data_IF_265816172413
#
_entry.id   IF_265816172413
#
_cell.length_a   1.000
_cell.length_b   1.000
_cell.length_c   1.000
_cell.angle_alpha   90.00
_cell.angle_beta   90.00
_cell.angle_gamma   90.00
#
_symmetry.space_group_name_H-M   'P 1'
#
loop_
_entity.id
_entity.type
_entity.pdbx_description
1 polymer ?
#
# COMPACT_ATOMS: atom_id res chain seq x y z
N UNK A 1 -42.25 -29.73 21.77
CA UNK A 1 -42.01 -28.17 21.53
C UNK A 1 -40.72 -28.29 22.51
N UNK A 2 -39.05 -28.48 22.16
CA UNK A 2 -38.19 -28.32 22.86
C UNK A 2 -38.10 -26.79 22.72
N UNK A 3 -37.91 -26.22 24.25
CA UNK A 3 -38.04 -24.49 24.67
C UNK A 3 -36.39 -24.51 24.32
N UNK A 4 -36.30 -23.78 22.88
CA UNK A 4 -34.31 -23.31 22.70
C UNK A 4 -34.49 -22.07 23.76
N UNK A 5 -33.31 -22.69 24.58
CA UNK A 5 -32.85 -21.75 26.10
C UNK A 5 -32.17 -20.83 25.36
N UNK A 6 -30.96 -20.94 24.40
CA UNK A 6 -29.85 -19.88 24.33
C UNK A 6 -29.83 -19.78 22.90
N UNK A 7 -29.86 -18.97 21.80
CA UNK A 7 -28.85 -18.51 20.67
C UNK A 7 -27.77 -17.90 20.77
N UNK A 8 -26.83 -18.86 20.06
CA UNK A 8 -25.47 -18.22 19.79
C UNK A 8 -25.54 -17.56 18.71
N UNK A 9 -24.73 -16.49 18.41
CA UNK A 9 -25.13 -15.44 17.12
C UNK A 9 -23.52 -14.95 17.01
N UNK A 10 -22.83 -16.01 16.15
CA UNK A 10 -21.40 -15.02 15.45
C UNK A 10 -21.55 -13.92 14.06
N UNK A 11 -20.71 -12.92 14.54
CA UNK A 11 -20.68 -12.36 13.28
C UNK A 11 -19.28 -11.78 12.91
N UNK A 12 -18.70 -12.51 11.70
CA UNK A 12 -17.15 -12.32 11.31
C UNK A 12 -17.07 -11.48 10.37
N UNK A 13 -16.21 -10.43 10.15
CA UNK A 13 -15.83 -9.78 9.23
C UNK A 13 -15.21 -10.11 7.89
N UNK A 14 -15.01 -10.78 7.15
CA UNK A 14 -14.16 -11.76 6.08
C UNK A 14 -13.92 -10.44 4.93
N UNK A 15 -12.66 -10.86 4.65
CA UNK A 15 -11.61 -10.00 3.61
C UNK A 15 -11.21 -11.09 2.72
N UNK A 16 -11.66 -10.84 1.62
CA UNK A 16 -10.69 -11.43 0.53
C UNK A 16 -9.69 -10.58 -0.19
N UNK A 17 -8.51 -11.10 0.04
CA UNK A 17 -7.19 -10.47 -0.61
C UNK A 17 -6.62 -11.90 -1.08
N UNK A 18 -6.49 -11.43 -2.52
CA UNK A 18 -6.44 -12.29 -3.84
C UNK A 18 -5.62 -13.67 -3.28
N UNK A 19 -5.76 -14.52 -3.10
CA UNK A 19 -5.61 -15.94 -2.64
C UNK A 19 -6.99 -16.23 -2.40
N UNK A 20 -6.79 -18.14 -2.74
CA UNK A 20 -8.69 -18.79 -2.38
C UNK A 20 -8.43 -18.74 -0.97
N UNK A 21 -9.74 -18.54 -0.82
CA UNK A 21 -10.61 -17.96 0.44
C UNK A 21 -9.96 -19.07 1.73
N UNK A 22 -9.88 -18.56 2.94
CA UNK A 22 -9.50 -19.38 3.65
C UNK A 22 -10.32 -18.10 5.13
N UNK A 23 -10.92 -19.23 5.67
CA UNK A 23 -11.88 -19.04 6.79
C UNK A 23 -11.09 -19.58 7.74
N UNK A 24 -10.36 -18.50 8.88
CA UNK A 24 -9.48 -18.35 10.32
C UNK A 24 -10.37 -18.99 11.37
N UNK A 25 -10.93 -20.25 11.48
CA UNK A 25 -11.73 -20.45 12.85
C UNK A 25 -10.46 -20.66 14.28
N UNK A 26 -10.66 -19.72 15.08
CA UNK A 26 -9.87 -19.28 16.45
C UNK A 26 -10.25 -20.96 16.86
N UNK A 27 -9.25 -22.01 17.11
CA UNK A 27 -8.84 -23.24 17.40
C UNK A 27 -6.83 -23.64 17.46
N UNK A 28 -6.52 -23.46 17.73
CA UNK A 28 -4.95 -24.51 18.08
C UNK A 28 -4.07 -24.35 17.11
N UNK A 29 -2.95 -23.81 17.61
CA UNK A 29 -1.88 -23.79 17.20
C UNK A 29 -0.90 -24.17 18.39
N UNK A 30 0.22 -25.32 18.32
CA UNK A 30 0.91 -26.15 19.53
C UNK A 30 2.39 -24.92 19.13
N UNK A 31 3.54 -24.81 20.31
CA UNK A 31 4.42 -24.54 20.39
C UNK A 31 5.45 -25.06 19.47
N UNK A 32 6.35 -24.74 18.83
CA UNK A 32 7.64 -25.10 18.38
C UNK A 32 9.15 -24.48 18.47
N UNK A 33 9.69 -25.16 18.60
CA UNK A 33 11.19 -24.39 19.18
C UNK A 33 11.86 -24.57 18.27
N UNK A 34 13.11 -23.66 17.81
CA UNK A 34 13.90 -23.90 16.96
C UNK A 34 15.17 -23.90 17.28
N UNK A 35 15.96 -24.84 17.02
CA UNK A 35 17.79 -24.66 17.33
C UNK A 35 18.74 -23.48 15.87
N UNK A 36 19.30 -22.99 16.71
CA UNK A 36 20.53 -21.78 16.31
C UNK A 36 21.45 -22.42 15.43
N UNK A 37 21.76 -21.92 14.40
CA UNK A 37 23.21 -21.97 13.70
C UNK A 37 23.66 -20.89 13.27
N UNK A 38 24.78 -20.23 13.35
CA UNK A 38 25.47 -19.37 13.39
C UNK A 38 27.00 -19.82 12.56
N UNK A 39 27.17 -19.06 11.33
CA UNK A 39 28.44 -19.23 10.73
C UNK A 39 29.23 -18.33 10.58
N UNK A 40 30.48 -17.77 11.42
CA UNK A 40 31.46 -16.79 11.46
C UNK A 40 32.02 -16.81 10.38
N UNK A 41 32.32 -15.87 10.08
CA UNK A 41 33.26 -15.21 8.66
C UNK A 41 34.93 -14.38 9.09
N UNK A 42 35.85 -14.04 9.09
CA UNK A 42 37.23 -13.85 9.40
C UNK A 42 37.27 -12.90 8.33
N UNK A 43 37.74 -11.51 9.37
CA UNK A 43 38.36 -10.39 8.81
C UNK A 43 39.66 -10.40 8.15
N UNK A 44 39.56 -9.79 6.54
CA UNK A 44 40.91 -9.10 5.96
C UNK A 44 40.66 -7.64 5.43
N UNK A 45 41.66 -7.22 6.49
CA UNK A 45 41.96 -5.63 6.16
C UNK A 45 42.85 -5.20 5.16
N UNK A 46 43.00 -3.84 4.46
CA UNK A 46 44.05 -3.66 4.05
C UNK A 46 43.58 -1.72 3.85
N UNK A 47 45.49 -1.54 3.82
CA UNK A 47 45.71 -0.53 4.28
C UNK A 47 45.23 1.10 4.17
N UNK A 48 45.79 2.19 4.63
CA UNK A 48 45.69 3.34 4.74
C UNK A 48 46.35 3.97 3.24
N UNK A 49 45.37 5.09 2.93
CA UNK A 49 46.02 6.44 2.51
C UNK A 49 45.15 7.80 2.31
N UNK A 50 45.17 8.42 3.15
CA UNK A 50 45.20 9.84 3.46
C UNK A 50 44.92 10.32 2.61
N UNK A 51 43.64 11.19 2.46
CA UNK A 51 43.11 12.56 1.45
C UNK A 51 43.28 14.08 1.19
N UNK A 52 42.98 14.37 -0.21
CA UNK A 52 43.57 15.64 -0.63
C UNK A 52 42.21 16.33 0.00
N UNK A 53 42.47 17.78 0.31
CA UNK A 53 41.68 18.83 0.38
C UNK A 53 40.97 19.06 -0.54
N UNK A 54 39.79 19.59 -0.67
CA UNK A 54 39.59 20.94 -1.58
C UNK A 54 38.33 22.04 -0.70
N UNK A 55 38.70 23.66 -0.64
CA UNK A 55 37.52 23.96 -0.28
C UNK A 55 37.05 25.05 -0.69
N UNK A 56 35.70 25.65 -0.02
CA UNK A 56 35.03 26.32 -0.55
C UNK A 56 33.48 25.77 -0.50
N UNK A 57 32.31 26.81 0.00
CA UNK A 57 32.04 27.92 0.51
C UNK A 57 30.70 28.24 0.65
N UNK A 58 30.34 27.84 1.91
CA UNK A 58 28.84 28.33 2.61
C UNK A 58 28.57 29.75 2.29
N UNK A 59 27.14 29.97 1.44
CA UNK A 59 26.79 30.78 2.32
C UNK A 59 25.03 30.72 2.97
N UNK A 60 25.06 31.01 4.03
CA UNK A 60 24.24 31.03 4.81
C UNK A 60 22.87 32.22 4.41
N UNK A 61 21.63 31.57 4.92
CA UNK A 61 20.74 32.79 4.71
C UNK A 61 20.11 32.91 5.86
N UNK A 62 19.58 33.35 6.91
CA UNK A 62 19.24 33.57 8.18
C UNK A 62 16.96 33.72 7.95
N UNK A 63 16.30 32.97 8.78
CA UNK A 63 15.30 33.04 8.62
C UNK A 63 14.45 34.26 9.26
N UNK A 64 13.58 34.74 8.59
CA UNK A 64 12.77 35.54 9.21
C UNK A 64 11.48 36.63 8.79
N UNK A 65 10.33 36.17 8.05
CA UNK A 65 9.55 37.07 7.48
C UNK A 65 7.95 36.15 7.21
N UNK A 66 6.96 36.39 8.48
CA UNK A 66 5.69 35.70 8.18
C UNK A 66 5.13 36.71 7.04
N UNK A 67 4.50 35.70 5.94
CA UNK A 67 4.01 37.18 4.96
C UNK A 67 1.80 35.67 5.26
N UNK A 68 0.86 36.60 5.35
CA UNK A 68 0.20 36.37 5.48
C UNK A 68 -0.84 36.52 4.50
N UNK A 69 -1.90 35.56 4.00
CA UNK A 69 -2.33 35.06 2.51
C UNK A 69 -3.14 36.14 2.07
N UNK A 70 -2.50 37.08 0.89
CA UNK A 70 -4.16 38.08 0.31
C UNK A 70 -4.50 36.72 -1.00
N UNK A 71 -5.55 37.09 -0.79
CA UNK A 71 -6.28 36.13 -1.97
C UNK A 71 -5.93 37.31 -3.08
N UNK A 72 -6.28 36.89 -4.39
CA UNK A 72 -6.60 37.51 -5.68
C UNK A 72 -7.51 36.23 -6.08
N UNK A 73 -8.92 36.63 -6.14
CA UNK A 73 -10.38 36.60 -7.16
C UNK A 73 -9.98 37.39 -8.48
N UNK A 74 -8.89 36.40 -8.95
CA UNK A 74 -9.45 36.63 -10.91
C UNK A 74 -9.41 35.46 -11.31
N UNK A 75 -10.81 35.37 -12.52
CA UNK A 75 -11.00 33.71 -12.58
C UNK A 75 -10.24 33.35 -14.13
N UNK A 76 -10.40 32.22 -14.01
CA UNK A 76 -9.39 31.48 -15.05
C UNK A 76 -10.96 31.41 -15.69
N UNK A 77 -10.80 31.70 -17.04
CA UNK A 77 -11.23 31.03 -18.70
C UNK A 77 -10.87 29.25 -18.89
N UNK A 78 -12.07 28.92 -19.04
CA UNK A 78 -11.69 27.41 -19.11
C UNK A 78 -12.10 27.33 -20.55
N UNK A 79 -10.65 26.87 -21.35
CA UNK A 79 -10.41 26.68 -22.64
C UNK A 79 -9.45 25.54 -22.70
N UNK A 80 -9.81 24.09 -23.49
CA UNK A 80 -8.46 23.48 -23.93
C UNK A 80 -9.42 21.87 -23.39
N UNK A 81 -9.69 21.38 -24.01
CA UNK A 81 -10.13 19.83 -24.33
C UNK A 81 -8.79 19.54 -24.32
N UNK A 82 -7.74 18.73 -23.35
CA UNK A 82 -6.75 18.08 -23.56
C UNK A 82 -7.03 16.80 -24.83
N UNK A 83 -6.78 16.88 -26.19
CA UNK A 83 -7.65 16.14 -26.61
C UNK A 83 -6.00 14.70 -26.75
N UNK A 84 -6.58 13.12 -26.56
CA UNK A 84 -5.79 11.95 -26.04
C UNK A 84 -4.77 12.45 -27.23
N UNK A 85 -3.32 12.48 -26.88
CA UNK A 85 -2.11 12.49 -27.92
C UNK A 85 -1.58 10.98 -27.69
N UNK A 86 -2.28 10.32 -29.33
CA UNK A 86 -1.93 9.36 -29.42
C UNK A 86 0.09 9.31 -29.88
N UNK A 87 0.74 8.88 -28.49
CA UNK A 87 1.96 8.53 -28.99
C UNK A 87 2.43 8.30 -27.39
N UNK A 88 2.86 6.95 -27.39
CA UNK A 88 3.57 7.40 -25.51
C UNK A 88 4.53 7.91 -25.26
N UNK A 89 4.56 9.30 -25.27
CA UNK A 89 5.39 10.40 -24.96
C UNK A 89 4.98 11.66 -24.80
N UNK A 90 4.66 11.49 -23.16
CA UNK A 90 4.60 12.82 -23.00
C UNK A 90 5.71 13.48 -22.57
N UNK A 91 5.48 15.21 -23.14
CA UNK A 91 7.08 15.54 -23.44
C UNK A 91 8.06 15.91 -21.76
N UNK A 92 7.22 15.73 -20.64
CA UNK A 92 7.39 15.61 -19.03
C UNK A 92 7.61 14.33 -18.84
N UNK A 93 6.93 13.35 -19.34
CA UNK A 93 6.24 12.27 -18.57
C UNK A 93 7.33 11.02 -19.30
N UNK A 94 8.50 10.58 -19.35
CA UNK A 94 9.39 9.56 -20.70
C UNK A 94 8.77 8.73 -20.68
N UNK A 95 8.18 8.03 -19.79
CA UNK A 95 7.20 6.48 -19.17
C UNK A 95 5.97 6.41 -19.23
N UNK A 96 5.24 7.82 -20.28
CA UNK A 96 3.74 7.71 -19.89
C UNK A 96 3.28 6.42 -20.40
N UNK A 97 2.09 5.71 -19.75
CA UNK A 97 1.34 6.51 -18.80
C UNK A 97 1.85 6.70 -17.38
N UNK A 98 2.72 6.23 -17.29
CA UNK A 98 3.76 6.67 -15.93
C UNK A 98 4.62 7.60 -15.45
N UNK A 99 3.80 8.43 -14.42
CA UNK A 99 4.45 9.85 -14.65
C UNK A 99 5.78 9.83 -13.79
N UNK A 100 6.81 9.00 -13.57
CA UNK A 100 7.68 8.75 -13.43
C UNK A 100 8.82 9.69 -14.25
N UNK A 101 9.67 10.50 -13.49
CA UNK A 101 10.90 11.32 -14.18
C UNK A 101 12.13 11.10 -13.46
N UNK A 102 12.75 11.58 -14.36
CA UNK A 102 14.52 11.05 -14.16
C UNK A 102 14.97 12.19 -13.87
N UNK A 103 15.99 12.28 -12.72
CA UNK A 103 16.76 13.25 -12.40
C UNK A 103 18.25 13.57 -13.20
N UNK A 104 18.07 12.84 -14.03
CA UNK A 104 19.85 12.53 -14.80
C UNK A 104 19.20 12.29 -16.34
N UNK A 105 19.75 11.93 -17.48
CA UNK A 105 19.80 11.37 -18.44
C UNK A 105 18.75 9.79 -18.53
N UNK A 106 17.74 10.11 -19.53
CA UNK A 106 16.94 8.63 -19.77
C UNK A 106 17.19 7.80 -20.63
N UNK A 107 17.25 6.67 -20.83
CA UNK A 107 17.11 5.65 -19.42
C UNK A 107 18.26 5.67 -18.25
N UNK A 108 17.82 6.00 -17.06
CA UNK A 108 19.03 5.69 -16.12
C UNK A 108 19.46 4.74 -16.48
N UNK A 109 20.95 4.52 -15.85
CA UNK A 109 21.51 2.95 -15.82
C UNK A 109 21.19 2.38 -14.46
N UNK A 110 21.57 0.98 -14.55
CA UNK A 110 21.24 0.42 -13.78
C UNK A 110 22.02 0.70 -12.83
N UNK A 111 23.55 0.80 -13.13
CA UNK A 111 24.96 0.99 -12.15
C UNK A 111 24.15 2.00 -11.11
N UNK A 112 23.50 3.02 -11.44
CA UNK A 112 23.49 3.94 -10.12
C UNK A 112 22.54 3.37 -8.60
N UNK A 113 21.72 2.17 -9.40
CA UNK A 113 21.14 1.84 -8.28
C UNK A 113 21.80 0.73 -7.36
N UNK A 114 21.28 0.57 -6.36
CA UNK A 114 21.88 -0.58 -4.91
C UNK A 114 20.66 -1.18 -5.19
N UNK A 115 20.74 -2.59 -4.81
CA UNK A 115 19.90 -3.86 -4.89
C UNK A 115 19.70 -4.03 -2.85
N UNK A 116 18.23 -4.36 -3.13
CA UNK A 116 18.03 -4.29 -1.33
C UNK A 116 19.04 -5.18 -0.64
N UNK A 117 19.61 -6.27 -0.93
CA UNK A 117 20.56 -7.24 -0.65
C UNK A 117 21.71 -6.70 -0.03
N UNK A 118 21.96 -5.76 -0.77
CA UNK A 118 23.46 -4.75 -0.33
C UNK A 118 23.08 -3.85 0.70
N UNK A 119 22.12 -2.68 0.86
CA UNK A 119 21.48 -2.90 1.80
C UNK A 119 21.59 -2.85 3.02
N UNK A 120 20.70 -4.57 3.20
CA UNK A 120 20.77 -5.26 4.00
C UNK A 120 21.58 -5.50 4.54
N UNK A 121 22.87 -5.58 4.23
CA UNK A 121 23.89 -5.90 4.67
C UNK A 121 24.60 -5.11 6.38
N UNK A 122 24.33 -3.50 6.36
CA UNK A 122 24.10 -2.72 7.28
C UNK A 122 22.84 -2.47 7.92
N UNK A 123 21.97 -2.58 7.46
CA UNK A 123 20.58 -2.29 7.77
C UNK A 123 19.47 -3.57 7.94
N UNK A 124 20.28 -4.65 8.30
CA UNK A 124 19.80 -6.06 8.30
C UNK A 124 18.42 -6.14 8.92
N UNK A 125 17.80 -5.33 10.25
CA UNK A 125 16.52 -5.58 10.77
C UNK A 125 15.50 -4.82 9.39
N UNK A 126 15.55 -4.06 8.96
CA UNK A 126 15.10 -3.26 7.69
C UNK A 126 14.68 -3.70 6.78
N UNK A 127 16.11 -4.70 6.38
CA UNK A 127 15.88 -5.46 5.31
C UNK A 127 15.24 -6.87 5.40
N UNK A 128 15.08 -7.58 6.73
CA UNK A 128 14.38 -8.47 7.06
C UNK A 128 12.72 -7.91 6.87
N UNK A 129 12.48 -6.51 7.38
CA UNK A 129 11.10 -6.15 7.43
C UNK A 129 10.37 -6.07 5.92
N UNK A 130 11.22 -5.87 5.25
CA UNK A 130 10.90 -5.52 3.75
C UNK A 130 10.77 -6.10 3.06
N UNK A 131 11.64 -7.74 3.00
CA UNK A 131 11.72 -8.46 2.54
C UNK A 131 10.22 -9.76 2.44
N UNK A 132 9.87 -10.02 3.33
CA UNK A 132 8.64 -10.15 3.52
C UNK A 132 7.22 -9.66 3.55
N UNK A 133 7.19 -8.27 2.37
CA UNK A 133 6.14 -6.97 2.29
C UNK A 133 5.92 -7.16 0.93
N UNK A 134 4.82 -6.70 0.65
CA UNK A 134 4.20 -6.81 -1.10
C UNK A 134 4.78 -5.77 -1.68
N UNK A 135 5.57 -4.72 -0.95
CA UNK A 135 6.67 -4.02 -1.79
C UNK A 135 8.09 -5.41 -2.29
N UNK A 136 8.32 -5.74 -1.63
CA UNK A 136 9.40 -6.81 -2.26
C UNK A 136 9.47 -7.68 -3.23
N UNK A 137 7.54 -8.37 -2.97
CA UNK A 137 6.80 -9.14 -3.69
C UNK A 137 6.41 -8.28 -5.16
N UNK A 138 6.48 -6.82 -5.02
CA UNK A 138 5.19 -6.04 -5.63
C UNK A 138 5.52 -6.93 -7.35
N UNK A 139 7.02 -7.22 -7.81
CA UNK A 139 6.95 -7.28 -8.82
C UNK A 139 6.45 -8.95 -9.58
N UNK A 140 6.93 -9.90 -8.22
CA UNK A 140 6.76 -11.26 -8.43
C UNK A 140 5.91 -12.04 -8.02
N UNK A 141 4.65 -10.84 -7.59
CA UNK A 141 3.17 -11.50 -7.04
C UNK A 141 2.54 -12.08 -8.91
N UNK A 142 1.95 -13.19 -8.58
CA UNK A 142 1.47 -13.98 -9.30
C UNK A 142 0.27 -13.32 -9.97
N UNK A 143 -0.54 -12.93 -8.93
CA UNK A 143 -1.39 -12.08 -9.11
C UNK A 143 -1.88 -10.98 -10.33
N UNK A 144 -0.49 -10.06 -9.71
CA UNK A 144 -0.71 -8.76 -10.30
C UNK A 144 0.07 -9.12 -11.73
N UNK A 145 0.89 -10.28 -11.88
CA UNK A 145 1.52 -10.88 -13.11
C UNK A 145 0.29 -11.40 -14.26
N UNK A 146 -0.36 -12.24 -13.43
CA UNK A 146 -2.18 -12.47 -14.37
C UNK A 146 -2.59 -11.12 -15.20
N UNK A 147 -3.14 -10.00 -13.68
CA UNK A 147 -4.03 -9.15 -13.80
C UNK A 147 -2.99 -8.03 -15.06
N UNK A 148 -1.98 -8.00 -14.87
CA UNK A 148 -0.65 -7.11 -16.38
C UNK A 148 -0.67 -7.82 -17.46
N UNK A 149 -0.79 -8.76 -17.56
CA UNK A 149 -1.05 -9.88 -18.64
C UNK A 149 -1.76 -10.11 -19.73
N UNK A 150 -3.30 -9.93 -18.53
CA UNK A 150 -4.58 -9.55 -18.90
C UNK A 150 -4.73 -8.55 -20.07
N UNK A 151 -4.55 -7.50 -18.63
CA UNK A 151 -4.58 -6.06 -19.18
C UNK A 151 -3.77 -5.29 -20.20
N UNK A 152 -2.47 -6.10 -20.54
CA UNK A 152 -1.78 -5.27 -21.77
C UNK A 152 -2.47 -6.50 -22.75
N UNK A 153 -3.30 -7.24 -22.87
CA UNK A 153 -3.63 -8.30 -24.04
C UNK A 153 -4.89 -7.52 -24.49
N UNK A 154 -5.69 -6.57 -23.56
CA UNK A 154 -6.86 -6.30 -23.81
C UNK A 154 -6.90 -4.82 -24.34
N UNK A 155 -5.45 -4.30 -24.15
CA UNK A 155 -4.66 -3.07 -23.90
C UNK A 155 -3.79 -2.59 -25.35
N UNK A 156 -3.26 -3.84 -25.83
CA UNK A 156 -2.58 -4.07 -26.82
C UNK A 156 -1.07 -3.55 -25.97
N UNK A 157 -1.05 -3.49 -24.78
CA UNK A 157 0.58 -2.90 -23.93
C UNK A 157 0.23 -1.30 -23.38
N UNK A 158 -1.18 -0.59 -23.74
CA UNK A 158 -1.02 1.15 -23.26
C UNK A 158 -0.58 0.98 -22.12
N UNK A 159 -0.61 -0.02 -21.01
CA UNK A 159 -1.13 0.31 -20.00
C UNK A 159 -0.10 -0.14 -19.14
N UNK A 160 1.02 -1.06 -20.10
CA UNK A 160 2.42 -1.85 -19.25
C UNK A 160 2.99 -0.71 -18.28
N UNK A 161 3.36 0.24 -18.93
CA UNK A 161 4.37 1.24 -17.81
C UNK A 161 3.47 2.07 -16.92
N UNK A 162 2.27 2.03 -16.88
CA UNK A 162 1.27 2.49 -15.65
C UNK A 162 1.45 1.23 -14.54
N UNK A 163 1.45 -0.27 -15.05
CA UNK A 163 1.69 -0.65 -13.80
C UNK A 163 3.05 -1.42 -13.64
N UNK A 164 4.38 -1.20 -14.55
CA UNK A 164 5.17 -1.46 -13.92
C UNK A 164 6.13 -0.12 -13.00
N UNK A 165 5.53 1.11 -13.84
CA UNK A 165 5.79 2.11 -12.67
C UNK A 165 5.74 2.49 -11.38
N UNK A 166 4.70 1.46 -10.81
CA UNK A 166 4.60 1.12 -9.09
C UNK A 166 5.43 0.32 -8.95
N UNK A 167 4.97 -1.19 -9.83
CA UNK A 167 5.68 -2.63 -9.20
C UNK A 167 7.08 -3.01 -9.62
N UNK A 168 7.57 -2.06 -10.49
CA UNK A 168 8.99 -2.21 -10.84
C UNK A 168 9.62 -1.14 -10.93
N UNK A 169 9.56 0.27 -10.18
CA UNK A 169 9.89 1.69 -10.53
C UNK A 169 11.02 1.63 -11.21
N UNK A 170 12.49 0.62 -10.56
CA UNK A 170 13.84 0.92 -11.34
C UNK A 170 13.83 0.07 -12.35
N UNK A 171 12.75 -1.14 -12.58
CA UNK A 171 12.56 -1.84 -13.93
C UNK A 171 12.50 -0.77 -15.03
N UNK A 172 11.16 0.36 -14.50
CA UNK A 172 10.96 0.71 -15.70
C UNK A 172 11.34 2.03 -16.01
N UNK A 173 12.28 2.77 -14.79
CA UNK A 173 12.90 3.59 -15.22
C UNK A 173 14.83 3.49 -16.20
N UNK A 174 15.07 2.27 -15.64
CA UNK A 174 16.25 2.31 -16.39
C UNK A 174 15.91 0.96 -17.85
N UNK A 175 14.61 1.16 -18.76
CA UNK A 175 14.22 0.26 -19.35
C UNK A 175 14.39 -1.00 -19.48
N UNK A 176 15.00 -1.93 -18.79
CA UNK A 176 15.06 -3.19 -18.01
C UNK A 176 13.85 -4.07 -18.15
N UNK A 177 13.11 -2.95 -17.82
CA UNK A 177 11.41 -3.38 -18.18
C UNK A 177 10.65 -2.79 -18.30
N UNK A 178 10.05 -2.70 -19.89
CA UNK A 178 9.34 -1.42 -20.36
C UNK A 178 7.80 -1.87 -20.78
N UNK A 179 7.80 -3.24 -20.90
CA UNK A 179 6.31 -3.66 -21.29
C UNK A 179 6.08 -5.23 -20.64
N UNK A 180 4.96 -6.09 -20.47
CA UNK A 180 4.37 -7.08 -19.55
C UNK A 180 5.89 -8.20 -20.64
N UNK A 181 6.26 -8.24 -21.67
CA UNK A 181 7.29 -9.61 -22.26
C UNK A 181 8.68 -9.23 -20.87
N UNK A 182 9.15 -8.35 -20.58
CA UNK A 182 10.28 -7.50 -19.62
C UNK A 182 9.81 -7.73 -18.33
N UNK A 183 8.48 -8.59 -17.97
CA UNK A 183 8.14 -8.94 -16.62
C UNK A 183 8.22 -10.61 -16.78
N UNK A 184 8.30 -11.24 -17.89
CA UNK A 184 8.41 -12.67 -17.81
C UNK A 184 9.73 -13.05 -18.28
N UNK A 185 10.83 -12.19 -18.99
CA UNK A 185 11.81 -12.15 -19.94
C UNK A 185 13.00 -13.14 -18.67
N UNK A 186 13.54 -13.94 -18.49
CA UNK A 186 15.05 -14.24 -18.54
C UNK A 186 15.82 -13.40 -18.40
N UNK A 187 16.25 -12.38 -19.28
CA UNK A 187 17.01 -11.43 -19.16
C UNK A 187 17.19 -10.23 -18.22
N UNK A 188 15.99 -10.01 -17.72
CA UNK A 188 16.12 -9.06 -16.82
C UNK A 188 16.65 -8.81 -16.28
N UNK A 189 17.23 -8.03 -15.44
CA UNK A 189 18.84 -7.65 -14.29
C UNK A 189 17.59 -7.80 -13.64
N UNK A 190 18.59 -9.02 -12.65
CA UNK A 190 17.95 -9.21 -10.90
C UNK A 190 17.79 -7.91 -10.29
N UNK A 191 18.41 -6.82 -10.40
CA UNK A 191 17.84 -5.23 -9.51
C UNK A 191 16.82 -4.88 -9.93
N UNK A 192 15.77 -5.45 -11.14
CA UNK A 192 14.69 -4.67 -11.65
C UNK A 192 13.50 -5.71 -10.80
N UNK A 193 14.14 -7.24 -10.67
CA UNK A 193 13.02 -8.06 -10.20
C UNK A 193 12.70 -7.56 -8.45
N UNK A 194 13.22 -6.79 -7.94
CA UNK A 194 13.35 -6.71 -6.45
C UNK A 194 12.15 -5.48 -6.36
N UNK A 195 11.35 -5.78 -7.07
CA UNK A 195 9.70 -5.00 -6.75
C UNK A 195 10.23 -3.58 -6.52
N UNK A 196 9.55 -2.89 -5.27
CA UNK A 196 9.62 -1.57 -4.51
C UNK A 196 10.46 -1.76 -3.88
N UNK A 197 11.59 -1.54 -3.98
CA UNK A 197 12.90 -1.41 -3.24
C UNK A 197 13.57 -0.55 -2.62
N UNK A 198 14.78 -0.56 -2.27
CA UNK A 198 15.32 0.67 -1.20
C UNK A 198 15.49 1.66 -1.94
N UNK A 199 16.27 1.64 -3.21
CA UNK A 199 16.14 3.11 -3.43
C UNK A 199 15.42 3.23 -4.68
N UNK A 200 14.05 2.52 -4.64
CA UNK A 200 13.07 3.33 -5.63
C UNK A 200 12.14 4.25 -4.58
N UNK A 201 12.61 3.70 -3.39
CA UNK A 201 11.71 4.65 -2.20
C UNK A 201 13.07 5.71 -2.35
N UNK A 202 14.14 5.35 -1.30
CA UNK A 202 15.50 6.03 -1.03
C UNK A 202 16.06 7.57 -1.94
N UNK A 203 16.08 6.75 -2.94
CA UNK A 203 16.67 8.04 -4.52
C UNK A 203 15.55 8.72 -4.90
N UNK A 204 14.30 9.17 -4.36
CA UNK A 204 13.54 9.60 -4.61
C UNK A 204 13.16 10.82 -4.76
N UNK A 205 13.82 12.06 -5.17
CA UNK A 205 13.93 13.47 -4.38
C UNK A 205 13.73 14.28 -4.99
N UNK A 206 11.96 13.98 -5.71
CA UNK A 206 10.55 15.14 -5.74
C UNK A 206 9.32 14.26 -6.02
N UNK A 207 8.46 14.82 -5.73
CA UNK A 207 6.86 14.44 -5.45
C UNK A 207 6.55 15.64 -6.62
N UNK A 208 6.12 15.27 -7.74
CA UNK A 208 5.48 16.50 -8.56
C UNK A 208 3.93 16.21 -9.09
N UNK A 209 3.19 15.64 -8.11
CA UNK A 209 1.52 15.51 -7.94
C UNK A 209 1.08 16.64 -8.04
N UNK A 210 1.34 17.79 -8.22
CA UNK A 210 0.68 18.92 -8.90
C UNK A 210 0.32 19.29 -10.04
N UNK A 211 1.21 18.87 -11.21
CA UNK A 211 2.05 19.19 -11.96
C UNK A 211 1.43 17.70 -13.13
N UNK A 212 0.91 16.57 -12.47
CA UNK A 212 0.70 15.64 -13.01
C UNK A 212 -1.01 15.78 -14.19
N UNK A 213 -1.56 15.22 -15.12
CA UNK A 213 -2.73 16.07 -15.66
C UNK A 213 -3.87 15.86 -15.17
N UNK A 214 -4.03 15.33 -13.99
CA UNK A 214 -4.56 15.36 -12.32
C UNK A 214 -4.52 16.15 -11.64
N UNK A 215 -3.93 16.96 -11.53
CA UNK A 215 -3.06 18.03 -10.43
C UNK A 215 -3.21 17.39 -8.91
N UNK A 216 -2.92 16.06 -9.13
CA UNK A 216 -2.36 15.26 -7.98
C UNK A 216 -1.75 14.41 -8.20
N UNK A 217 -1.00 13.64 -6.85
CA UNK A 217 -0.35 12.84 -6.89
C UNK A 217 -0.90 11.04 -7.00
N UNK A 218 0.02 10.37 -8.02
CA UNK A 218 -0.20 9.36 -8.61
C UNK A 218 0.17 8.65 -9.89
N UNK A 219 -0.26 7.68 -10.31
CA UNK A 219 0.46 6.85 -11.39
C UNK A 219 2.06 7.02 -11.43
N UNK A 220 2.75 6.62 -10.53
CA UNK A 220 4.29 7.10 -10.55
C UNK A 220 4.76 8.49 -10.30
N UNK A 221 4.24 9.57 -10.01
CA UNK A 221 4.37 11.35 -9.87
C UNK A 221 5.85 11.57 -9.01
N UNK A 222 6.61 10.92 -9.39
CA UNK A 222 8.05 11.18 -8.28
C UNK A 222 9.04 11.40 -9.67
N UNK A 223 10.14 11.87 -9.05
CA UNK A 223 11.50 11.98 -9.57
C UNK A 223 12.61 10.86 -9.09
N UNK A 224 13.16 9.95 -9.99
CA UNK A 224 14.22 9.16 -9.39
C UNK A 224 15.39 9.88 -9.48
N UNK A 225 16.39 9.72 -8.86
CA UNK A 225 17.69 10.43 -8.59
C UNK A 225 18.50 9.57 -7.70
N UNK A 226 19.25 8.58 -8.29
CA UNK A 226 20.04 7.31 -8.10
C UNK A 226 21.42 8.17 -7.95
N UNK A 227 21.92 6.96 -7.80
CA UNK A 227 23.66 7.41 -6.97
C UNK A 227 23.81 7.40 -5.43
N UNK A 228 24.63 8.26 -4.57
CA UNK A 228 25.06 7.81 -3.62
C UNK A 228 24.21 9.03 -2.69
N UNK A 229 23.60 9.80 -2.97
CA UNK A 229 22.54 10.29 -1.89
C UNK A 229 21.29 9.68 -2.01
N UNK A 230 21.11 8.95 -0.30
CA UNK A 230 20.15 8.48 0.02
C UNK A 230 18.86 9.35 0.85
N UNK A 231 17.76 9.48 0.74
CA UNK A 231 16.93 10.02 1.62
C UNK A 231 16.12 9.60 2.43
N UNK A 232 16.07 10.37 3.56
CA UNK A 232 15.36 10.06 4.94
C UNK A 232 14.67 10.95 5.75
N UNK A 233 14.45 10.39 6.95
CA UNK A 233 14.16 11.24 7.83
C UNK A 233 14.84 11.94 8.75
N UNK A 234 16.21 11.63 8.53
CA UNK A 234 17.53 11.90 8.88
C UNK A 234 18.56 12.77 8.47
N UNK A 235 19.11 13.66 8.86
CA UNK A 235 20.08 14.96 8.80
C UNK A 235 21.32 13.89 9.02
N UNK A 236 21.71 13.16 10.04
CA UNK A 236 23.02 12.23 10.09
C UNK A 236 23.27 10.98 10.11
N UNK A 237 23.21 10.75 8.63
CA UNK A 237 22.76 9.55 8.19
C UNK A 237 23.86 8.97 6.99
N UNK A 238 24.95 9.89 6.88
CA UNK A 238 25.87 9.63 6.07
C UNK A 238 26.75 8.50 6.27
N UNK A 239 27.38 7.30 5.58
CA UNK A 239 27.84 6.09 5.60
C UNK A 239 29.23 6.05 4.93
N UNK A 240 29.90 7.39 5.08
CA UNK A 240 30.98 7.42 4.50
C UNK A 240 30.99 7.38 2.98
N UNK A 241 32.22 6.23 2.42
CA UNK A 241 32.13 6.21 0.95
C UNK A 241 31.10 5.23 0.60
N UNK A 242 29.75 4.70 1.25
CA UNK A 242 28.69 3.99 0.62
C UNK A 242 27.82 4.81 -0.02
N UNK A 243 27.06 5.63 0.98
CA UNK A 243 26.28 6.57 0.75
C UNK A 243 26.27 7.32 1.73
N UNK A 244 25.92 9.35 1.38
CA UNK A 244 25.49 10.27 1.81
C UNK A 244 23.98 10.31 2.51
N UNK A 245 24.06 10.80 3.74
CA UNK A 245 22.88 10.84 4.02
C UNK A 245 21.66 12.23 4.03
N UNK A 246 20.64 12.42 3.04
CA UNK A 246 20.18 13.91 3.21
C UNK A 246 18.53 13.69 3.89
N UNK A 247 18.34 14.52 4.66
CA UNK A 247 17.02 14.85 5.42
C UNK A 247 16.16 15.42 3.93
N UNK A 248 14.80 14.61 4.09
CA UNK A 248 13.41 14.95 3.35
C UNK A 248 12.45 14.98 3.56
N UNK A 249 11.26 16.46 3.38
CA UNK A 249 10.07 16.54 3.71
C UNK A 249 9.20 15.59 3.26
N UNK A 250 9.97 14.78 1.84
CA UNK A 250 8.89 14.33 0.90
C UNK A 250 8.89 12.85 1.95
N UNK A 251 10.45 12.14 2.72
CA UNK A 251 10.42 11.02 3.10
C UNK A 251 9.22 10.93 4.65
N UNK A 252 9.14 11.99 5.36
CA UNK A 252 8.18 12.47 6.61
C UNK A 252 6.85 12.88 6.10
N UNK A 253 5.80 12.62 5.42
CA UNK A 253 5.03 13.43 4.86
C UNK A 253 4.30 11.37 4.09
N UNK A 254 2.62 11.60 4.11
CA UNK A 254 2.35 10.53 3.19
C UNK A 254 2.11 10.86 1.86
N UNK A 255 3.01 12.23 1.19
CA UNK A 255 3.18 12.26 -0.10
C UNK A 255 4.68 11.24 -0.63
N UNK A 256 4.89 10.88 -0.21
CA UNK A 256 6.13 9.61 -0.80
C UNK A 256 5.70 8.41 -1.06
N UNK A 257 4.16 8.34 -0.35
CA UNK A 257 3.60 7.04 -0.67
C UNK A 257 2.13 7.00 -1.54
N UNK A 258 1.69 8.73 -1.84
CA UNK A 258 0.78 9.22 -2.35
C UNK A 258 0.99 9.26 -3.77
N UNK A 259 2.20 8.99 -4.40
CA UNK A 259 2.43 8.90 -5.64
C UNK A 259 2.35 7.30 -6.51
N UNK A 260 2.65 6.13 -5.86
CA UNK A 260 1.92 5.02 -5.71
C UNK A 260 0.88 4.60 -5.53
N UNK A 261 -0.32 4.94 -4.09
CA UNK A 261 -1.17 4.61 -3.60
C UNK A 261 -2.37 5.34 -3.74
N UNK A 262 -2.57 6.20 -5.17
CA UNK A 262 -3.23 7.03 -6.27
C UNK A 262 -3.08 6.70 -7.62
N UNK A 263 -3.89 5.81 -8.07
CA UNK A 263 -4.02 5.84 -9.44
C UNK A 263 -5.78 6.29 -10.30
N UNK A 264 -5.10 6.79 -11.62
CA UNK A 264 -6.23 7.04 -12.43
C UNK A 264 -5.95 6.65 -14.29
N UNK A 265 -7.07 6.80 -14.43
CA UNK A 265 -7.26 6.66 -15.84
C UNK A 265 -7.86 7.29 -16.78
N UNK A 266 -7.80 8.22 -17.42
CA UNK A 266 -8.49 9.13 -17.80
C UNK A 266 -9.16 9.64 -16.94
N UNK A 267 -8.79 10.20 -15.90
CA UNK A 267 -9.87 11.21 -15.29
C UNK A 267 -10.32 10.62 -14.26
N UNK A 268 -10.51 8.85 -14.71
CA UNK A 268 -11.29 8.01 -13.85
C UNK A 268 -10.37 7.44 -12.31
N UNK A 269 -10.72 7.75 -11.44
CA UNK A 269 -9.95 7.15 -10.36
C UNK A 269 -9.75 5.37 -10.26
N UNK A 270 -9.12 4.88 -10.20
CA UNK A 270 -9.34 3.38 -10.60
C UNK A 270 -8.52 2.92 -8.41
N UNK A 271 -7.55 3.79 -7.89
CA UNK A 271 -7.40 3.78 -6.09
C UNK A 271 -7.55 5.15 -6.02
N UNK A 272 -7.78 5.07 -4.66
CA UNK A 272 -8.62 6.49 -4.11
C UNK A 272 -7.60 6.28 -2.83
N UNK A 273 -7.09 5.49 -2.21
CA UNK A 273 -6.20 5.41 -0.75
C UNK A 273 -5.60 6.95 -0.50
N UNK A 274 -5.04 7.38 -0.90
CA UNK A 274 -4.74 8.78 -1.16
C UNK A 274 -5.20 9.97 -0.43
N UNK A 275 -6.70 10.23 -1.43
CA UNK A 275 -7.45 11.11 -1.18
C UNK A 275 -8.26 10.59 -0.15
N UNK A 276 -9.26 9.38 0.02
CA UNK A 276 -9.75 8.89 1.62
C UNK A 276 -8.67 9.03 2.80
N UNK A 277 -7.64 9.43 2.78
CA UNK A 277 -6.92 9.62 3.80
C UNK A 277 -6.70 11.07 3.80
N UNK A 278 -6.08 11.85 2.83
CA UNK A 278 -6.23 13.53 2.43
C UNK A 278 -7.47 13.94 3.13
N UNK A 279 -8.83 13.78 3.07
CA UNK A 279 -9.86 14.18 3.42
C UNK A 279 -10.26 13.67 4.85
N UNK A 280 -9.17 12.56 5.60
CA UNK A 280 -10.15 12.31 6.72
C UNK A 280 -9.61 12.73 8.16
N UNK A 281 -10.19 12.70 9.21
CA UNK A 281 -9.43 13.36 10.62
C UNK A 281 -8.21 13.38 11.10
N UNK A 282 -7.21 11.71 10.12
CA UNK A 282 -6.36 11.48 10.56
C UNK A 282 -5.09 12.52 9.38
N UNK A 283 -5.55 12.97 8.40
CA UNK A 283 -4.86 13.97 7.34
C UNK A 283 -4.74 15.21 8.61
N UNK A 284 -6.20 15.59 8.98
CA UNK A 284 -6.03 16.85 9.88
C UNK A 284 -5.88 16.91 10.95
N UNK A 285 -5.06 16.17 11.28
CA UNK A 285 -4.24 15.75 12.78
C UNK A 285 -2.90 15.48 12.40
N UNK A 286 -2.30 15.70 11.23
CA UNK A 286 -1.20 15.05 11.04
C UNK A 286 -0.52 13.62 10.92
N UNK A 287 -1.31 12.82 11.10
CA UNK A 287 -1.23 11.73 10.85
C UNK A 287 -0.70 10.77 9.87
N UNK A 288 0.17 11.20 9.78
CA UNK A 288 0.77 10.31 8.16
C UNK A 288 1.14 9.21 8.23
N UNK A 289 0.83 8.66 6.90
CA UNK A 289 1.06 7.09 6.20
C UNK A 289 1.77 6.39 7.04
N UNK A 290 2.99 7.10 7.36
CA UNK A 290 4.23 5.95 7.83
C UNK A 290 3.95 6.00 9.27
N UNK A 291 3.04 6.68 10.37
CA UNK A 291 2.77 6.09 11.62
C UNK A 291 1.38 5.12 11.98
N UNK A 292 1.29 4.62 10.52
CA UNK A 292 0.47 3.50 10.93
C UNK A 292 1.06 1.79 10.34
N UNK A 293 1.37 2.66 8.84
CA UNK A 293 1.84 1.37 8.08
C UNK A 293 3.58 1.50 7.97
N UNK A 294 4.37 2.25 8.70
CA UNK A 294 5.44 1.73 9.49
C UNK A 294 5.73 1.94 10.56
N UNK A 295 4.83 1.27 11.48
CA UNK A 295 5.15 1.16 12.49
C UNK A 295 4.30 -0.67 13.35
N UNK A 296 4.89 -1.16 14.41
CA UNK A 296 4.05 -1.90 14.64
C UNK A 296 2.47 -2.21 14.73
N UNK A 297 1.43 -3.10 14.73
CA UNK A 297 0.35 -2.82 14.56
C UNK A 297 -0.48 -2.09 15.70
N UNK A 298 0.00 -2.49 16.90
CA UNK A 298 0.15 -1.86 18.38
C UNK A 298 -0.26 -0.25 18.44
N UNK A 299 1.08 -0.11 17.85
CA UNK A 299 1.00 1.55 17.96
C UNK A 299 0.41 2.43 16.84
N UNK A 300 0.13 1.45 15.89
CA UNK A 300 -0.84 2.13 14.83
C UNK A 300 -2.39 1.97 15.56
N UNK A 301 -2.31 0.99 15.81
CA UNK A 301 -3.93 1.11 16.54
C UNK A 301 -3.99 2.20 17.89
N UNK A 302 -2.94 2.28 18.76
CA UNK A 302 -2.75 3.50 19.82
C UNK A 302 -2.68 5.17 18.80
N UNK A 303 -1.93 4.92 17.64
CA UNK A 303 -2.57 6.83 17.15
C UNK A 303 -3.46 6.54 16.45
N UNK A 304 -4.44 5.30 15.84
CA UNK A 304 -5.21 5.82 15.62
C UNK A 304 -6.49 6.23 15.99
N UNK A 305 -6.56 5.65 17.30
CA UNK A 305 -7.54 6.24 18.70
C UNK A 305 -7.07 7.23 18.67
N UNK A 306 -5.90 7.77 18.97
CA UNK A 306 -5.33 9.00 20.10
C UNK A 306 -5.49 9.88 19.14
N UNK A 307 -5.01 9.62 17.69
CA UNK A 307 -4.82 10.71 16.77
C UNK A 307 -3.50 11.88 17.27
N UNK A 308 -2.96 11.15 17.31
CA UNK A 308 -1.31 11.34 18.43
C UNK A 308 -0.09 10.04 17.30
N UNK A 309 0.91 10.91 16.97
CA UNK A 309 1.89 10.43 16.00
C UNK A 309 2.53 9.52 17.19
N UNK A 310 2.56 8.31 16.90
CA UNK A 310 3.60 7.16 17.41
C UNK A 310 5.24 7.28 17.29
N UNK A 311 5.89 7.49 18.77
CA UNK A 311 7.37 7.43 18.85
C UNK A 311 7.77 6.34 18.86
N UNK A 312 8.96 5.92 18.07
CA UNK A 312 9.53 4.31 18.54
C UNK A 312 11.12 4.68 18.43
N UNK A 313 12.18 4.23 19.13
CA UNK A 313 13.28 3.80 19.38
C UNK A 313 13.61 2.59 18.51
N UNK A 314 14.53 2.22 17.67
CA UNK A 314 15.05 0.80 17.18
C UNK A 314 16.61 0.95 16.19
N UNK A 315 16.67 -0.07 15.87
CA UNK A 315 18.20 -0.02 14.91
C UNK A 315 17.73 -0.12 13.63
N UNK A 316 18.38 1.18 13.29
CA UNK A 316 17.94 1.19 11.60
C UNK A 316 19.31 0.62 10.95
N UNK A 317 20.46 0.56 11.57
CA UNK A 317 21.83 0.53 10.74
C UNK A 317 22.23 -0.31 12.28
N UNK A 318 23.27 -1.45 11.91
CA UNK A 318 24.16 -2.22 12.51
C UNK A 318 25.49 -1.01 12.75
N UNK A 319 25.30 -0.20 12.18
CA UNK A 319 26.36 1.37 12.50
C UNK A 319 26.08 1.84 13.58
N UNK A 320 24.62 2.33 13.65
CA UNK A 320 24.19 3.34 14.23
C UNK A 320 22.48 2.30 14.86
N UNK A 321 22.90 1.80 15.77
CA UNK A 321 21.37 0.73 15.84
C UNK A 321 20.45 1.36 16.91
N UNK A 322 20.59 2.36 17.38
CA UNK A 322 19.50 3.54 18.10
C UNK A 322 19.02 4.54 17.07
N UNK A 323 17.70 4.66 16.58
CA UNK A 323 17.37 5.56 16.03
C UNK A 323 15.68 6.14 17.03
N UNK A 324 15.46 7.19 16.95
CA UNK A 324 14.58 7.55 17.67
C UNK A 324 13.99 9.56 16.82
N UNK A 325 12.86 9.32 15.96
CA UNK A 325 12.15 7.96 15.67
C UNK A 325 12.25 6.91 15.21
N UNK A 326 12.18 5.81 15.29
CA UNK A 326 12.14 4.76 14.28
C UNK A 326 11.25 3.91 13.15
N UNK A 327 11.05 3.33 12.35
CA UNK A 327 10.32 3.39 11.33
C UNK A 327 10.73 2.28 10.59
N UNK A 328 10.24 1.11 11.18
CA UNK A 328 9.92 -0.77 10.53
C UNK A 328 9.42 -0.46 9.14
N UNK A 329 9.96 -1.19 8.75
CA UNK A 329 9.50 -1.26 6.90
C UNK A 329 8.69 -2.46 6.43
N UNK A 330 7.70 -2.75 7.23
CA UNK A 330 7.15 -3.72 7.56
C UNK A 330 6.11 -3.89 6.27
N UNK A 331 5.22 -2.99 6.02
CA UNK A 331 4.57 -2.04 5.11
C UNK A 331 3.50 -3.57 4.99
N UNK A 332 2.83 -3.64 6.12
CA UNK A 332 1.38 -4.44 6.42
C UNK A 332 0.16 -3.84 5.86
N UNK A 333 -0.09 -4.82 4.72
CA UNK A 333 -1.54 -4.78 3.84
C UNK A 333 -2.18 -5.47 4.32
N UNK A 334 -3.11 -6.18 2.99
CA UNK A 334 -4.11 -6.98 3.13
C UNK A 334 -3.67 -8.84 2.80
N UNK A 335 -2.46 -8.98 2.23
CA UNK A 335 -1.86 -10.19 1.47
C UNK A 335 -1.66 -10.87 2.78
N UNK A 336 -2.08 -12.23 2.93
CA UNK A 336 -2.10 -12.80 4.26
C UNK A 336 -1.34 -14.05 3.57
N UNK A 337 -2.11 -14.24 2.29
CA UNK A 337 -1.39 -15.84 1.36
C UNK A 337 0.01 -16.21 0.87
N UNK A 338 0.16 -14.80 0.45
CA UNK A 338 2.14 -14.54 -0.05
C UNK A 338 2.46 -14.81 1.05
N UNK A 339 2.66 -14.19 2.22
CA UNK A 339 3.76 -14.56 3.16
C UNK A 339 3.67 -15.52 3.77
N UNK A 340 2.67 -16.47 3.88
CA UNK A 340 2.03 -17.96 4.15
C UNK A 340 3.14 -18.67 2.87
N UNK A 341 2.99 -18.39 2.01
CA UNK A 341 3.66 -19.65 0.77
C UNK A 341 4.99 -19.23 0.80
N UNK A 342 5.65 -17.64 0.86
CA UNK A 342 7.03 -17.49 0.92
C UNK A 342 7.85 -18.21 2.13
N UNK A 343 6.57 -18.32 2.94
CA UNK A 343 7.59 -19.06 4.37
C UNK A 343 7.86 -17.76 4.98
N UNK A 344 7.18 -16.31 4.99
CA UNK A 344 7.24 -14.88 6.07
C UNK A 344 6.34 -15.40 7.48
N UNK A 345 6.04 -16.21 8.27
CA UNK A 345 5.22 -16.58 9.08
C UNK A 345 4.92 -15.43 10.13
N UNK A 346 6.05 -14.41 10.55
CA UNK A 346 5.86 -13.23 11.00
C UNK A 346 5.26 -12.17 10.75
N UNK A 347 5.07 -12.17 9.38
CA UNK A 347 4.96 -11.04 8.21
C UNK A 347 3.06 -11.64 8.63
N UNK A 348 2.82 -12.58 7.79
CA UNK A 348 1.44 -13.32 8.17
C UNK A 348 0.61 -13.27 9.32
N UNK A 349 1.42 -13.63 10.39
CA UNK A 349 0.94 -13.01 11.89
C UNK A 349 0.37 -11.53 11.98
N UNK A 350 1.74 -10.73 11.42
CA UNK A 350 1.28 -9.77 11.85
C UNK A 350 0.44 -8.70 10.94
N UNK A 351 0.46 -9.11 9.43
CA UNK A 351 -0.94 -8.44 8.85
C UNK A 351 -2.35 -9.42 9.54
N UNK A 352 -2.10 -10.51 9.71
CA UNK A 352 -3.81 -11.21 10.17
C UNK A 352 -3.87 -10.55 11.81
N UNK A 353 -2.85 -9.84 12.69
CA UNK A 353 -3.53 -8.95 13.73
C UNK A 353 -3.49 -7.16 12.95
N UNK A 354 -2.95 -6.79 11.65
CA UNK A 354 -3.51 -5.83 11.53
C UNK A 354 -4.79 -6.03 10.94
N UNK A 355 -4.99 -6.89 10.15
CA UNK A 355 -6.80 -7.22 9.65
C UNK A 355 -7.54 -7.05 10.53
N UNK A 356 -7.63 -7.91 12.04
CA UNK A 356 -8.35 -8.17 13.04
C UNK A 356 -8.33 -6.86 13.94
N UNK A 357 -7.58 -5.86 13.89
CA UNK A 357 -7.95 -4.42 14.63
C UNK A 357 -8.18 -3.22 13.70
N UNK A 358 -8.27 -3.62 12.51
CA UNK A 358 -8.84 -2.72 11.37
C UNK A 358 -9.84 -2.14 12.09
N UNK A 359 -11.02 -3.12 12.45
CA UNK A 359 -12.47 -3.10 12.56
C UNK A 359 -13.01 -3.39 13.50
N UNK A 360 -14.37 -2.60 13.97
CA UNK A 360 -14.81 -3.32 15.23
C UNK A 360 -16.35 -3.52 14.93
N UNK A 361 -16.97 -4.59 15.60
CA UNK A 361 -18.03 -4.79 15.39
C UNK A 361 -18.82 -5.00 16.39
N UNK A 362 -20.19 -4.36 16.68
CA UNK A 362 -21.21 -4.78 17.80
C UNK A 362 -22.45 -5.22 17.78
N UNK A 363 -22.57 -6.41 17.87
CA UNK A 363 -24.17 -6.97 17.77
C UNK A 363 -25.19 -6.63 18.80
N UNK A 364 -26.12 -5.99 18.49
CA UNK A 364 -27.12 -5.49 19.05
C UNK A 364 -28.37 -6.99 18.68
N UNK A 365 -29.15 -7.36 19.43
CA UNK A 365 -29.97 -8.37 19.28
C UNK A 365 -31.37 -8.00 20.08
N UNK A 366 -32.40 -7.84 19.11
CA UNK A 366 -33.88 -7.10 19.87
C UNK A 366 -34.67 -7.65 21.05
N UNK A 367 -34.30 -9.03 21.24
CA UNK A 367 -34.89 -9.70 22.20
C UNK A 367 -34.22 -10.92 22.95
N UNK A 368 -33.65 -10.85 24.04
CA UNK A 368 -33.05 -12.43 24.56
C UNK A 368 -33.95 -13.55 24.79
N UNK A 369 -34.77 -13.57 24.56
CA UNK A 369 -36.11 -14.80 24.27
C UNK A 369 -36.30 -15.11 22.84
N UNK A 370 -35.79 -16.36 21.88
CA UNK A 370 -36.27 -16.48 21.29
C UNK A 370 -37.82 -17.53 20.97
N UNK A 371 -38.76 -17.04 20.88
CA UNK A 371 -40.06 -17.39 20.38
C UNK A 371 -40.15 -18.38 19.11
N UNK A 372 -40.67 -19.57 18.84
CA UNK A 372 -41.37 -19.92 17.58
C UNK A 372 -41.96 -19.33 16.92
N UNK A 373 -41.86 -19.11 15.43
CA UNK A 373 -43.19 -18.00 14.85
C UNK A 373 -42.70 -16.26 14.63
N UNK A 374 -42.17 -16.31 15.87
CA UNK A 374 -41.67 -14.54 15.96
C UNK A 374 -40.19 -14.41 15.01
N UNK A 375 -39.92 -13.04 14.82
CA UNK A 375 -38.80 -12.98 13.68
C UNK A 375 -37.65 -12.26 14.74
N UNK A 376 -36.65 -13.21 14.68
CA UNK A 376 -35.53 -12.64 15.54
C UNK A 376 -34.76 -10.96 14.65
N UNK A 377 -34.87 -9.90 15.65
CA UNK A 377 -34.24 -8.35 14.72
C UNK A 377 -32.20 -8.82 15.29
N UNK A 378 -31.40 -8.70 14.24
CA UNK A 378 -29.66 -8.77 14.25
C UNK A 378 -29.60 -7.56 13.93
N UNK A 379 -29.10 -6.68 14.79
CA UNK A 379 -28.39 -5.20 14.04
C UNK A 379 -27.37 -5.26 14.33
N UNK A 380 -26.00 -5.62 13.51
CA UNK A 380 -24.80 -5.48 13.27
C UNK A 380 -24.25 -3.97 12.86
N UNK A 381 -23.40 -3.39 14.22
CA UNK A 381 -22.66 -2.20 13.63
C UNK A 381 -21.49 -2.35 13.28
N UNK A 382 -20.67 -1.85 11.99
CA UNK A 382 -19.15 -1.93 11.71
C UNK A 382 -18.64 -0.76 11.46
N UNK A 383 -18.01 -0.58 12.77
CA UNK A 383 -16.79 0.58 12.17
C UNK A 383 -15.51 0.57 12.18
N UNK A 384 -14.84 1.14 11.11
CA UNK A 384 -13.40 1.69 10.90
C UNK A 384 -13.18 2.29 12.22
N UNK A 385 -12.19 2.03 13.05
CA UNK A 385 -11.67 2.06 14.06
C UNK A 385 -10.13 2.20 14.09
N UNK A 386 -9.61 1.71 13.34
CA UNK A 386 -7.90 1.78 13.14
C UNK A 386 -7.34 2.12 11.20
N UNK A 387 -8.50 2.54 10.47
CA UNK A 387 -7.66 2.95 9.22
C UNK A 387 -7.76 4.31 8.94
N UNK A 388 -6.99 4.95 8.70
CA UNK A 388 -7.32 6.00 8.21
C UNK A 388 -7.53 6.83 6.78
N UNK A 389 -7.74 5.81 6.29
CA UNK A 389 -8.78 5.80 4.62
C UNK A 389 -10.16 4.54 4.95
N UNK A 390 -10.56 4.45 3.69
CA UNK A 390 -11.71 3.38 3.85
C UNK A 390 -11.58 2.38 4.04
N UNK A 391 -12.15 1.28 4.50
CA UNK A 391 -11.94 -0.59 5.13
C UNK A 391 -13.39 -0.92 3.91
N UNK A 392 -12.81 -1.98 2.74
CA UNK A 392 -11.15 -1.88 2.30
C UNK A 392 -10.68 -0.61 1.76
N UNK A 393 -9.99 0.31 1.07
CA UNK A 393 -9.55 0.78 0.36
C UNK A 393 -8.80 0.38 -0.60
N UNK A 394 -8.28 0.73 -1.77
CA UNK A 394 -7.17 0.82 -3.15
C UNK A 394 -8.35 0.24 -3.86
N UNK A 395 -8.38 -0.64 -5.00
CA UNK A 395 -9.15 -1.11 -6.07
C UNK A 395 -10.83 -1.96 -5.37
N UNK A 396 -11.40 -0.98 -5.40
CA UNK A 396 -13.22 -1.85 -4.72
C UNK A 396 -13.48 -3.16 -5.81
N UNK A 397 -12.77 -2.59 -6.93
CA UNK A 397 -13.70 -4.26 -7.62
C UNK A 397 -12.91 -5.46 -7.11
N UNK A 398 -11.73 -5.28 -6.72
CA UNK A 398 -10.90 -6.78 -6.65
C UNK A 398 -11.11 -7.15 -4.81
N UNK A 399 -10.82 -5.98 -4.23
CA UNK A 399 -11.30 -6.09 -2.38
C UNK A 399 -12.49 -5.89 -2.12
N UNK A 400 -12.84 -7.04 -1.46
CA UNK A 400 -14.36 -7.53 -1.15
C UNK A 400 -14.25 -7.41 0.83
N UNK A 401 -15.24 -6.50 1.08
CA UNK A 401 -15.63 -7.40 2.93
C UNK A 401 -16.71 -7.37 2.77
N UNK A 402 -16.97 -8.38 3.37
CA UNK A 402 -18.41 -8.72 4.12
C UNK A 402 -18.64 -9.36 5.29
N UNK A 403 -20.10 -9.57 5.93
CA UNK A 403 -20.46 -10.32 6.85
C UNK A 403 -20.71 -11.65 7.29
N UNK A 404 -20.31 -12.52 7.27
CA UNK A 404 -20.48 -13.74 8.01
C UNK A 404 -21.07 -13.94 9.30
N UNK A 405 -22.83 -14.22 9.34
CA UNK A 405 -23.55 -14.20 10.09
C UNK A 405 -24.01 -15.85 10.17
N UNK A 406 -23.61 -16.15 11.31
CA UNK A 406 -24.64 -17.05 12.00
C UNK A 406 -25.21 -17.62 12.88
N UNK A 407 -26.27 -18.06 13.11
CA UNK A 407 -27.23 -18.31 14.41
C UNK A 407 -27.29 -19.54 14.81
N UNK A 408 -26.74 -20.55 15.80
CA UNK A 408 -26.71 -21.73 16.28
C UNK A 408 -27.88 -21.63 17.72
N UNK A 409 -28.03 -23.08 17.47
CA UNK A 409 -28.40 -23.26 19.18
C UNK A 409 -26.82 -24.12 20.49
N UNK A 410 -27.44 -24.11 21.55
CA UNK A 410 -26.22 -24.55 22.01
C UNK A 410 -26.36 -26.04 22.03
N UNK A 411 -26.58 -26.43 21.06
CA UNK A 411 -25.88 -27.95 20.50
C UNK A 411 -25.29 -27.78 19.54
N UNK A 412 -25.35 -26.42 18.68
CA UNK A 412 -24.36 -26.28 17.22
C UNK A 412 -25.41 -26.54 16.34
N UNK A 413 -26.80 -26.56 16.52
CA UNK A 413 -27.13 -26.92 15.33
C UNK A 413 -27.59 -25.48 15.01
N UNK A 414 -27.44 -24.89 13.28
CA UNK A 414 -27.62 -23.77 12.72
C UNK A 414 -29.24 -23.69 12.38
N UNK A 415 -29.56 -22.41 12.40
CA UNK A 415 -30.84 -21.74 12.31
C UNK A 415 -30.61 -20.77 11.25
N UNK A 416 -29.79 -20.24 10.80
CA UNK A 416 -29.27 -18.97 10.11
C UNK A 416 -28.18 -19.00 9.62
N UNK A 417 -27.94 -18.98 8.84
CA UNK A 417 -26.78 -18.23 7.88
C UNK A 417 -26.09 -17.20 7.05
N UNK A 418 -25.24 -16.95 6.66
CA UNK A 418 -25.69 -15.49 5.78
C UNK A 418 -24.14 -15.69 5.53
N UNK A 419 -23.48 -15.32 4.43
CA UNK A 419 -21.61 -14.94 3.81
C UNK A 419 -20.93 -15.98 4.45
N UNK A 420 -21.47 -17.43 3.56
CA UNK A 420 -20.83 -18.34 3.57
C UNK A 420 -20.38 -18.32 1.95
N UNK A 421 -19.31 -19.42 1.78
CA UNK A 421 -18.46 -19.20 0.01
C UNK A 421 -19.19 -20.50 0.00
N UNK A 422 -19.82 -20.47 -1.57
CA UNK A 422 -19.51 -21.49 -2.56
C UNK A 422 -19.01 -22.30 -2.79
N UNK A 423 -18.94 -23.47 -3.12
CA UNK A 423 -18.18 -24.47 -3.85
C UNK A 423 -17.16 -23.85 -4.44
N UNK A 424 -17.50 -22.82 -5.48
CA UNK A 424 -17.35 -21.96 -6.53
C UNK A 424 -16.25 -21.20 -5.57
N UNK A 425 -16.72 -20.73 -4.23
CA UNK A 425 -15.56 -19.51 -3.69
C UNK A 425 -16.30 -18.52 -4.20
N UNK A 426 -17.56 -18.70 -4.71
CA UNK A 426 -18.15 -16.87 -4.92
C UNK A 426 -18.85 -16.89 -3.06
N UNK A 427 -19.19 -15.60 -2.83
CA UNK A 427 -19.99 -14.82 -1.83
C UNK A 427 -21.66 -15.34 -1.75
N UNK A 428 -22.18 -15.84 -1.29
CA UNK A 428 -23.89 -16.40 -1.35
C UNK A 428 -24.52 -14.80 -1.90
N UNK A 429 -26.01 -15.18 -2.62
CA UNK A 429 -26.63 -14.44 -2.69
C UNK A 429 -26.84 -13.29 -2.54
N UNK A 430 -27.54 -13.67 -1.34
CA UNK A 430 -28.20 -12.86 0.18
C UNK A 430 -27.15 -12.52 0.98
N UNK A 431 -25.86 -12.37 0.64
CA UNK A 431 -25.13 -11.71 1.84
C UNK A 431 -25.21 -10.11 2.07
N UNK A 432 -25.08 -9.54 3.09
CA UNK A 432 -24.82 -8.31 3.77
C UNK A 432 -23.14 -8.02 2.67
N UNK A 433 -22.67 -7.31 1.72
CA UNK A 433 -21.78 -7.28 1.30
C UNK A 433 -21.28 -5.54 1.20
N UNK A 434 -20.83 -4.90 2.30
CA UNK A 434 -21.03 -3.57 2.24
C UNK A 434 -19.59 -3.29 1.49
N UNK A 435 -19.49 -2.36 0.50
CA UNK A 435 -18.47 -2.05 -0.28
C UNK A 435 -18.46 -2.54 -1.71
N UNK A 436 -18.99 -3.27 -2.12
CA UNK A 436 -19.11 -3.79 -3.67
C UNK A 436 -20.18 -2.04 -4.59
N UNK A 437 -19.09 -2.49 -5.08
CA UNK A 437 -19.16 -1.34 -6.52
C UNK A 437 -20.19 -2.04 -7.27
N UNK A 438 -20.27 -3.04 -7.97
CA UNK A 438 -21.13 -3.86 -8.65
C UNK A 438 -22.00 -5.04 -8.25
N UNK A 439 -23.05 -5.32 -8.75
CA UNK A 439 -23.33 -7.05 -8.75
C UNK A 439 -22.19 -8.17 -8.68
N UNK A 440 -22.74 -9.08 -8.03
CA UNK A 440 -21.55 -10.21 -8.20
C UNK A 440 -21.58 -11.08 -9.45
N UNK A 441 -21.29 -9.94 -10.74
CA UNK A 441 -21.08 -10.59 -11.96
C UNK A 441 -19.88 -10.10 -12.35
N UNK A 442 -18.94 -10.45 -13.23
CA UNK A 442 -18.11 -10.15 -13.45
C UNK A 442 -18.25 -9.40 -14.97
N UNK A 443 -18.49 -8.43 -15.42
CA UNK A 443 -19.06 -7.58 -16.39
C UNK A 443 -17.75 -7.64 -17.37
N UNK A 444 -17.42 -7.92 -18.75
CA UNK A 444 -16.48 -8.10 -19.64
C UNK A 444 -15.84 -5.92 -19.61
N UNK A 445 -14.94 -5.98 -19.76
CA UNK A 445 -14.26 -4.60 -19.63
C UNK A 445 -14.94 -3.94 -20.79
N UNK A 446 -15.42 -4.69 -21.67
CA UNK A 446 -16.00 -4.11 -23.02
C UNK A 446 -17.23 -3.37 -22.92
N UNK A 447 -18.09 -3.59 -21.55
CA UNK A 447 -19.20 -2.45 -21.50
C UNK A 447 -18.74 -1.60 -20.52
N UNK A 448 -17.85 -0.92 -20.45
CA UNK A 448 -18.09 0.56 -19.93
C UNK A 448 -19.06 1.45 -20.97
N UNK A 449 -20.01 1.99 -20.88
CA UNK A 449 -21.04 3.33 -21.69
C UNK A 449 -20.01 3.80 -22.32
N UNK A 450 -19.65 4.14 -23.28
CA UNK A 450 -19.04 5.22 -23.95
C UNK A 450 -20.06 5.57 -24.68
N UNK A 451 -20.23 6.78 -23.35
CA UNK A 451 -21.59 7.86 -23.94
C UNK A 451 -20.89 9.44 -23.37
N UNK A 452 -20.91 9.85 -24.62
CA UNK A 452 -20.53 11.24 -24.73
C UNK A 452 -21.61 11.81 -23.99
N UNK A 453 -21.96 12.55 -22.57
CA UNK A 453 -22.68 12.94 -21.83
C UNK A 453 -22.75 12.75 -20.43
N UNK A 454 -22.41 14.23 -20.39
CA UNK A 454 -22.38 14.51 -18.75
C UNK A 454 -23.28 13.97 -18.13
N UNK A 455 -22.45 12.97 -17.13
CA UNK A 455 -23.45 12.26 -16.25
C UNK A 455 -22.55 12.20 -15.20
N UNK A 456 -22.19 12.90 -13.87
CA UNK A 456 -21.73 12.36 -12.93
C UNK A 456 -22.71 11.30 -11.77
N UNK A 457 -21.66 10.11 -12.16
CA UNK A 457 -22.36 9.24 -11.73
C UNK A 457 -21.25 9.17 -10.56
N UNK A 458 -22.02 9.63 -9.21
CA UNK A 458 -21.53 9.12 -7.99
C UNK A 458 -21.77 8.19 -7.37
N UNK A 459 -21.24 7.09 -8.00
CA UNK A 459 -21.45 5.58 -7.13
C UNK A 459 -21.10 5.89 -5.89
N UNK A 460 -22.19 5.57 -4.60
CA UNK A 460 -21.81 6.14 -3.67
C UNK A 460 -21.38 4.63 -3.24
N UNK A 461 -20.13 4.85 -2.74
CA UNK A 461 -19.20 3.63 -2.29
C UNK A 461 -19.85 2.89 -0.99
N UNK A 462 -20.43 1.76 -0.87
CA UNK A 462 -21.18 1.22 0.31
C UNK A 462 -19.38 0.86 1.47
N UNK A 463 -18.67 1.99 1.39
CA UNK A 463 -17.15 1.43 2.42
C UNK A 463 -17.02 1.75 3.19
N UNK A 464 -16.17 1.29 4.65
CA UNK A 464 -16.46 2.47 5.58
C UNK A 464 -15.36 2.96 5.92
N UNK A 465 -16.00 4.72 6.03
CA UNK A 465 -14.85 5.39 5.88
C UNK A 465 -14.24 5.82 7.08
N UNK A 466 -13.09 6.47 7.12
CA UNK A 466 -12.09 6.76 8.46
C UNK A 466 -13.03 7.26 9.74
N UNK A 467 -13.17 6.39 10.28
CA UNK A 467 -14.17 6.51 12.11
C UNK A 467 -15.53 6.50 11.51
N UNK A 468 -15.86 6.60 10.58
CA UNK A 468 -17.28 5.55 10.09
C UNK A 468 -17.95 4.74 10.89
#
# INVERSE_FOLDING_TARGET
>A
MKIIRFLIVSCMVMLITGGAGWTASLKELPPLSSPSVTPSYQKVTPDSQQPAETTGGEKAVEPGKTIAPESPEQGVKSEGEVQPQANDLHPDYPFYPSLIRSGGEVPLSLDQFQGAPECGVCHKQIYQQWKGSMHAAAFSDPIWRALVAIGSEETEGKIDKLCIGCHTPVGLATDDVKDVAGIFSEDTDLLSTFGVQCDACHVMSESHGKETPFGEPGNGSFTLSPGVIKRGPYEDCDAGKIHEGLWSSLHVTSLICANCHQSFHNNFPLERTYDEWKYSVYARKGIQCQHCHMMPVDKAVEAARTLVPPEMAGPASELKPERSPFFPHWFLGGNTAMAQEEGYQDHAREIMHRLQTAAALELEVSDAVVTPGRLLSLKVKVKNVAAGHNLPTSLPELRQMWLNVRVSDQDGRVFYHSGDLTESGTIERDTRVPGSLMPTRWMPMGSIPTSHGKSTISSGTKRFPPKG
#
